data_IF_814630623619
#
_entry.id   IF_814630623619
#
_cell.length_a   1.000
_cell.length_b   1.000
_cell.length_c   1.000
_cell.angle_alpha   90.00
_cell.angle_beta   90.00
_cell.angle_gamma   90.00
#
_symmetry.space_group_name_H-M   'P 1'
#
loop_
_entity.id
_entity.type
_entity.pdbx_description
1 polymer ?
#
# COMPACT_ATOMS: atom_id res chain seq x y z
N UNK A 1 -28.43 -57.56 26.01
CA UNK A 1 -27.10 -56.90 25.66
C UNK A 1 -27.31 -55.27 25.83
N UNK A 2 -26.62 -54.68 26.59
CA UNK A 2 -27.36 -53.44 26.81
C UNK A 2 -25.73 -52.36 26.63
N UNK A 3 -25.51 -51.43 26.39
CA UNK A 3 -24.35 -50.81 26.12
C UNK A 3 -23.33 -49.92 27.12
N UNK A 4 -21.98 -49.96 27.10
CA UNK A 4 -21.72 -49.11 28.15
C UNK A 4 -21.25 -48.39 27.93
N UNK A 5 -21.52 -47.28 26.71
CA UNK A 5 -20.35 -45.59 26.19
C UNK A 5 -21.26 -44.60 26.76
N UNK A 6 -22.37 -44.80 27.69
CA UNK A 6 -22.87 -43.77 28.12
C UNK A 6 -22.90 -43.06 29.33
N UNK A 7 -21.82 -43.42 30.39
CA UNK A 7 -21.91 -42.82 31.58
C UNK A 7 -20.86 -42.10 32.09
N UNK A 8 -19.79 -41.89 30.86
CA UNK A 8 -18.66 -40.92 31.10
C UNK A 8 -19.20 -39.64 30.83
N UNK A 9 -19.79 -39.14 30.28
CA UNK A 9 -19.88 -37.87 30.01
C UNK A 9 -21.00 -36.88 30.86
N UNK A 10 -20.74 -37.06 32.13
CA UNK A 10 -21.73 -36.33 33.38
C UNK A 10 -21.00 -35.66 34.50
N UNK A 11 -19.88 -35.94 34.60
CA UNK A 11 -18.97 -35.86 35.79
C UNK A 11 -18.04 -35.09 36.01
N UNK A 12 -17.29 -34.25 34.95
CA UNK A 12 -16.91 -33.08 34.74
C UNK A 12 -17.34 -31.73 34.89
N UNK A 13 -18.49 -31.50 35.30
CA UNK A 13 -19.81 -29.87 35.41
C UNK A 13 -19.60 -29.63 36.88
N UNK A 14 -18.72 -29.66 37.63
CA UNK A 14 -19.21 -28.90 38.68
C UNK A 14 -18.02 -29.19 40.12
N UNK A 15 -17.93 -28.66 40.80
CA UNK A 15 -16.43 -28.23 41.96
C UNK A 15 -15.26 -27.79 41.01
N UNK A 16 -15.01 -26.22 41.15
CA UNK A 16 -14.27 -25.48 41.72
C UNK A 16 -13.75 -23.92 41.51
N UNK A 17 -15.41 -23.49 42.52
CA UNK A 17 -15.81 -22.01 42.80
C UNK A 17 -15.55 -22.03 44.22
N UNK A 18 -15.04 -20.83 44.29
CA UNK A 18 -14.56 -20.93 46.37
C UNK A 18 -13.40 -21.70 46.59
N UNK A 19 -12.57 -20.93 46.90
CA UNK A 19 -11.22 -20.90 47.85
C UNK A 19 -9.97 -20.68 47.63
N UNK A 20 -9.21 -19.21 47.07
CA UNK A 20 -8.27 -18.61 47.96
C UNK A 20 -8.14 -17.41 47.54
N UNK A 21 -8.53 -16.60 48.41
CA UNK A 21 -8.85 -15.11 49.08
C UNK A 21 -7.26 -14.77 49.48
N UNK A 22 -6.39 -14.23 49.96
CA UNK A 22 -5.35 -13.54 50.79
C UNK A 22 -4.24 -14.22 51.04
N UNK A 23 -3.16 -13.84 49.94
CA UNK A 23 -2.18 -13.52 50.63
C UNK A 23 -0.80 -12.65 49.68
N UNK A 24 -0.50 -12.12 50.47
CA UNK A 24 0.81 -11.00 50.26
C UNK A 24 0.30 -10.11 48.80
N UNK A 25 0.28 -8.53 49.07
CA UNK A 25 0.96 -7.43 48.91
C UNK A 25 2.87 -8.01 49.07
N UNK A 26 3.56 -7.84 47.68
CA UNK A 26 4.42 -7.37 47.24
C UNK A 26 4.56 -6.41 46.37
N UNK A 27 4.59 -5.61 46.15
CA UNK A 27 5.23 -4.47 45.03
C UNK A 27 6.07 -4.66 44.48
N UNK A 28 6.20 -5.17 43.27
CA UNK A 28 7.09 -4.93 42.27
C UNK A 28 7.28 -3.75 41.86
N UNK A 29 8.16 -3.03 42.44
CA UNK A 29 8.63 -1.87 41.96
C UNK A 29 9.48 -1.93 40.63
N UNK A 30 8.79 -2.37 39.84
CA UNK A 30 9.57 -2.45 38.21
C UNK A 30 10.52 -0.62 38.16
N UNK A 31 11.63 -0.88 38.26
CA UNK A 31 12.71 0.59 38.25
C UNK A 31 12.07 0.81 36.85
N UNK A 32 11.38 1.87 36.78
CA UNK A 32 11.31 2.90 35.50
C UNK A 32 12.62 2.80 34.83
N UNK A 33 13.01 1.92 33.40
CA UNK A 33 13.93 1.97 32.40
C UNK A 33 13.10 3.27 31.71
N UNK A 34 13.86 4.24 32.17
CA UNK A 34 13.70 5.54 30.67
C UNK A 34 13.68 4.60 29.71
N UNK A 35 12.79 4.62 29.11
CA UNK A 35 13.38 4.11 27.51
C UNK A 35 13.89 4.86 26.61
N UNK A 36 15.81 5.11 26.85
CA UNK A 36 15.85 5.99 26.10
C UNK A 36 15.71 5.90 24.21
N UNK A 37 14.77 7.19 24.37
CA UNK A 37 14.56 6.96 22.87
C UNK A 37 15.88 7.73 22.28
N UNK A 38 16.06 6.34 21.26
CA UNK A 38 16.96 6.64 20.24
C UNK A 38 16.93 8.13 19.67
N UNK A 39 18.23 9.18 19.48
CA UNK A 39 18.16 10.03 18.68
C UNK A 39 17.41 9.88 17.44
N UNK A 40 16.25 10.92 17.56
CA UNK A 40 15.56 10.91 15.96
C UNK A 40 16.55 10.90 15.10
N UNK A 41 16.24 9.89 13.90
CA UNK A 41 17.27 9.78 13.05
C UNK A 41 17.15 11.74 12.51
N UNK A 42 18.35 12.63 12.27
CA UNK A 42 18.24 14.17 11.61
C UNK A 42 17.65 13.78 10.31
N UNK A 43 16.88 14.47 10.12
CA UNK A 43 16.09 14.63 8.37
C UNK A 43 17.46 14.44 7.25
N UNK A 44 17.66 13.44 6.69
CA UNK A 44 19.05 13.87 5.63
C UNK A 44 18.65 14.71 5.56
N UNK A 45 19.78 15.55 5.19
CA UNK A 45 20.19 16.30 4.35
C UNK A 45 19.20 16.00 2.91
N UNK A 46 18.51 16.37 2.41
CA UNK A 46 18.13 16.08 0.94
C UNK A 46 19.45 16.64 0.41
N UNK A 47 20.45 15.56 -0.18
CA UNK A 47 20.96 16.00 -1.24
C UNK A 47 20.56 16.20 -2.50
N UNK A 48 21.20 17.36 -3.08
CA UNK A 48 20.71 18.07 -3.71
C UNK A 48 19.52 17.07 -5.49
N UNK A 49 18.01 17.16 -5.29
CA UNK A 49 17.61 16.72 -6.30
C UNK A 49 18.43 16.57 -7.30
N UNK A 50 19.03 15.62 -8.23
CA UNK A 50 18.92 15.59 -9.68
C UNK A 50 18.24 16.40 -10.67
N UNK A 51 18.55 17.14 -11.70
CA UNK A 51 17.72 18.24 -12.23
C UNK A 51 16.23 17.28 -12.72
N UNK A 52 15.23 18.08 -12.44
CA UNK A 52 14.06 17.43 -12.72
C UNK A 52 14.34 16.82 -14.44
N UNK A 53 13.91 15.44 -14.81
CA UNK A 53 13.53 15.46 -16.10
C UNK A 53 12.79 16.22 -16.69
N UNK A 54 13.29 16.35 -18.28
CA UNK A 54 12.15 17.43 -19.09
C UNK A 54 10.88 16.93 -19.06
N UNK A 55 9.69 17.80 -18.98
CA UNK A 55 8.46 17.72 -18.28
C UNK A 55 7.96 16.89 -19.15
N UNK A 56 7.41 15.28 -19.26
CA UNK A 56 7.10 14.63 -19.97
C UNK A 56 5.68 14.82 -20.60
N UNK A 57 4.89 14.61 -21.29
CA UNK A 57 3.52 15.03 -21.59
C UNK A 57 2.70 15.47 -20.89
N UNK A 58 3.05 14.22 -20.10
CA UNK A 58 1.72 14.40 -18.70
C UNK A 58 2.23 15.91 -18.20
N UNK A 59 3.41 16.15 -17.81
CA UNK A 59 3.23 17.03 -17.04
C UNK A 59 2.89 18.87 -17.71
N UNK A 60 2.97 19.15 -18.81
CA UNK A 60 2.18 20.05 -19.54
C UNK A 60 0.79 20.37 -19.05
N UNK A 61 0.13 19.27 -18.92
CA UNK A 61 -1.63 19.61 -18.93
C UNK A 61 -1.90 19.06 -17.43
N UNK A 62 -1.24 18.65 -16.41
CA UNK A 62 -1.78 17.78 -15.23
C UNK A 62 -1.82 19.02 -13.77
N UNK A 63 -3.19 18.82 -13.93
CA UNK A 63 -3.31 19.31 -12.36
C UNK A 63 -3.16 19.64 -11.21
N UNK A 64 -2.49 20.50 -10.38
CA UNK A 64 -1.92 20.19 -8.87
C UNK A 64 -2.72 20.92 -7.84
N UNK A 65 -3.78 20.74 -7.34
CA UNK A 65 -4.95 21.00 -6.72
C UNK A 65 -3.74 20.91 -5.34
N UNK A 66 -2.76 20.14 -5.09
CA UNK A 66 -2.83 19.92 -3.63
C UNK A 66 -1.25 20.74 -3.64
N UNK A 67 -0.63 22.05 -3.96
CA UNK A 67 0.56 22.01 -4.39
C UNK A 67 1.45 21.32 -5.26
N UNK A 68 2.76 21.69 -5.23
CA UNK A 68 3.70 21.62 -6.30
C UNK A 68 4.43 20.21 -6.35
N UNK A 69 3.67 19.24 -5.20
CA UNK A 69 4.07 18.10 -5.47
C UNK A 69 3.04 17.11 -6.62
N UNK A 70 3.54 16.36 -7.64
CA UNK A 70 2.62 15.57 -8.87
C UNK A 70 1.81 14.80 -7.90
N UNK A 71 1.97 14.16 -7.10
CA UNK A 71 1.74 13.08 -6.28
C UNK A 71 1.06 12.74 -5.10
N UNK A 72 0.95 14.10 -4.46
CA UNK A 72 0.42 14.60 -3.35
C UNK A 72 -1.70 14.43 -3.77
N UNK A 73 -2.35 14.67 -2.79
CA UNK A 73 -2.08 14.53 -1.46
C UNK A 73 -1.01 13.09 -0.77
N UNK A 74 -0.69 12.21 -1.60
CA UNK A 74 0.20 11.45 -0.91
C UNK A 74 1.33 11.66 -0.74
N UNK A 75 2.46 10.76 0.23
CA UNK A 75 3.19 10.67 0.31
C UNK A 75 4.49 10.18 -0.72
N UNK A 76 3.76 9.54 -1.70
CA UNK A 76 4.25 8.81 -2.73
C UNK A 76 5.21 9.63 -3.77
N UNK A 77 6.64 9.47 -3.95
CA UNK A 77 7.60 10.02 -4.85
C UNK A 77 8.52 9.25 -5.54
N UNK A 78 8.53 9.39 -6.92
CA UNK A 78 9.29 9.11 -7.90
C UNK A 78 10.97 9.52 -7.03
N UNK A 79 11.92 8.55 -7.90
CA UNK A 79 13.41 9.00 -7.80
C UNK A 79 13.42 10.20 -8.31
N UNK A 80 12.67 10.40 -9.44
CA UNK A 80 13.67 11.60 -10.44
C UNK A 80 13.03 12.62 -9.83
N UNK A 81 11.34 12.62 -9.30
CA UNK A 81 10.63 13.39 -8.82
C UNK A 81 9.96 13.97 -9.98
N UNK A 82 10.11 13.01 -10.89
CA UNK A 82 8.66 13.39 -12.27
C UNK A 82 7.98 12.26 -12.42
N UNK A 83 7.14 12.60 -12.87
CA UNK A 83 6.34 11.34 -13.63
C UNK A 83 7.05 10.23 -14.71
N UNK A 84 6.41 9.00 -14.77
CA UNK A 84 7.31 7.80 -15.51
C UNK A 84 6.38 7.51 -16.50
N UNK A 85 6.52 7.20 -17.55
CA UNK A 85 6.44 6.61 -18.88
C UNK A 85 5.38 5.41 -18.94
N UNK A 86 4.50 5.98 -19.38
CA UNK A 86 3.30 5.14 -18.77
C UNK A 86 3.79 3.88 -19.62
N UNK A 87 4.30 3.45 -20.48
CA UNK A 87 4.80 2.43 -21.12
C UNK A 87 5.50 2.25 -20.60
N UNK A 88 6.10 2.44 -19.38
CA UNK A 88 7.46 1.61 -18.29
C UNK A 88 6.77 0.49 -17.70
N UNK A 89 5.38 0.96 -17.37
CA UNK A 89 4.58 -0.01 -16.43
C UNK A 89 4.16 -1.06 -17.57
N UNK A 90 5.05 -2.00 -17.80
CA UNK A 90 5.18 -2.90 -18.50
C UNK A 90 3.71 -3.99 -17.96
N UNK A 91 2.82 -4.31 -18.45
CA UNK A 91 2.10 -6.04 -18.08
C UNK A 91 2.41 -6.79 -17.47
N UNK A 92 1.23 -7.22 -16.44
CA UNK A 92 2.15 -8.12 -15.90
C UNK A 92 2.36 -9.84 -16.16
N UNK A 93 1.44 -9.85 -17.61
CA UNK A 93 1.04 -10.93 -18.35
C UNK A 93 2.67 -11.50 -18.88
N UNK A 94 3.27 -10.46 -19.41
CA UNK A 94 4.83 -9.84 -19.84
C UNK A 94 5.39 -11.12 -18.37
N UNK A 95 5.93 -10.94 -17.39
CA UNK A 95 6.29 -11.41 -16.25
C UNK A 95 5.93 -12.95 -16.16
N UNK A 96 4.27 -13.22 -16.77
CA UNK A 96 4.12 -14.65 -16.94
C UNK A 96 4.86 -15.65 -17.62
N UNK A 97 5.59 -14.93 -18.50
CA UNK A 97 6.30 -15.86 -19.60
C UNK A 97 7.21 -16.69 -18.84
N UNK A 98 8.02 -16.21 -17.47
CA UNK A 98 9.30 -16.90 -17.39
C UNK A 98 8.33 -17.02 -15.21
N UNK A 99 7.55 -16.16 -14.84
CA UNK A 99 7.53 -16.33 -13.54
C UNK A 99 5.91 -16.83 -13.04
N UNK A 100 5.22 -18.16 -13.50
CA UNK A 100 4.03 -18.50 -13.69
C UNK A 100 3.91 -18.85 -12.34
N UNK A 101 4.49 -19.18 -11.62
CA UNK A 101 4.33 -19.82 -10.30
C UNK A 101 3.62 -18.34 -9.26
N UNK A 102 4.51 -17.58 -9.31
CA UNK A 102 4.11 -16.21 -9.00
C UNK A 102 3.30 -15.63 -9.74
N UNK A 103 3.35 -15.13 -10.85
CA UNK A 103 1.83 -15.03 -11.51
C UNK A 103 0.70 -15.79 -11.52
N UNK A 104 0.30 -16.52 -10.92
CA UNK A 104 -0.43 -17.34 -10.78
C UNK A 104 -1.01 -17.07 -9.59
N UNK A 105 -0.14 -16.75 -8.39
CA UNK A 105 -0.89 -16.60 -7.22
C UNK A 105 -0.77 -14.86 -7.26
N UNK A 106 -0.35 -13.89 -7.69
CA UNK A 106 -0.72 -12.63 -7.71
C UNK A 106 -2.01 -12.39 -8.52
N UNK A 107 -2.37 -13.17 -9.57
CA UNK A 107 -3.54 -13.07 -10.13
C UNK A 107 -4.65 -13.33 -9.36
N UNK A 108 -4.62 -14.30 -8.58
CA UNK A 108 -5.32 -14.69 -7.32
C UNK A 108 -5.41 -13.28 -6.07
N UNK A 109 -4.78 -12.71 -6.08
CA UNK A 109 -4.28 -11.64 -4.71
C UNK A 109 -5.17 -10.51 -4.31
N UNK A 110 -5.24 -9.65 -3.61
CA UNK A 110 -5.80 -8.59 -2.89
C UNK A 110 -5.09 -7.26 -3.74
N UNK A 111 -3.66 -7.65 -4.04
CA UNK A 111 -3.20 -6.38 -4.87
C UNK A 111 -3.44 -6.81 -6.67
N UNK A 112 -3.86 -7.57 -7.58
CA UNK A 112 -3.96 -8.14 -8.58
C UNK A 112 -5.80 -6.82 -8.38
N UNK A 113 -6.88 -7.52 -7.69
CA UNK A 113 -7.50 -7.06 -7.26
C UNK A 113 -7.66 -5.64 -7.14
N UNK A 114 -6.48 -5.01 -6.48
CA UNK A 114 -7.05 -3.80 -5.84
C UNK A 114 -7.29 -2.46 -6.62
N UNK A 115 -7.58 -2.65 -7.73
CA UNK A 115 -8.63 -1.18 -9.03
C UNK A 115 -9.49 -1.84 -8.72
N UNK A 116 -9.93 -3.31 -9.62
CA UNK A 116 -10.32 -3.60 -10.58
C UNK A 116 -11.90 -4.09 -9.37
N UNK A 117 -11.65 -4.19 -7.89
CA UNK A 117 -12.73 -4.69 -7.05
C UNK A 117 -14.23 -3.52 -7.29
N UNK A 118 -15.05 -3.97 -7.39
CA UNK A 118 -16.58 -3.34 -8.37
C UNK A 118 -16.85 -2.09 -6.93
N UNK A 119 -16.59 -2.41 -5.51
CA UNK A 119 -16.61 -1.76 -4.16
C UNK A 119 -15.78 -0.34 -4.10
N UNK A 120 -14.44 -0.97 -4.63
CA UNK A 120 -13.57 0.55 -4.41
C UNK A 120 -13.79 0.87 -5.75
N UNK A 121 -14.03 0.53 -6.88
CA UNK A 121 -14.32 1.60 -8.09
C UNK A 121 -15.90 2.09 -8.66
N UNK A 122 -17.08 1.61 -7.61
CA UNK A 122 -17.98 2.35 -6.73
C UNK A 122 -17.53 4.28 -6.34
N UNK A 123 -17.08 3.76 -4.87
CA UNK A 123 -15.74 4.70 -3.99
C UNK A 123 -15.30 5.79 -4.60
N UNK A 124 -14.53 5.21 -5.72
CA UNK A 124 -13.33 6.21 -6.48
C UNK A 124 -14.32 6.83 -7.39
N UNK A 125 -15.28 6.09 -8.48
CA UNK A 125 -16.24 6.94 -9.40
C UNK A 125 -16.98 7.99 -8.42
N UNK A 126 -17.29 7.64 -7.24
CA UNK A 126 -18.76 8.69 -6.37
C UNK A 126 -17.51 9.65 -5.87
N UNK A 127 -15.98 9.69 -5.50
CA UNK A 127 -15.48 10.71 -5.74
C UNK A 127 -15.39 11.50 -6.74
N UNK A 128 -14.66 10.89 -8.01
CA UNK A 128 -14.99 11.51 -8.83
C UNK A 128 -15.43 12.23 -9.19
N UNK A 129 -16.81 11.95 -9.09
CA UNK A 129 -18.27 12.69 -9.41
C UNK A 129 -17.94 13.58 -8.46
N UNK A 130 -17.56 14.18 -7.69
CA UNK A 130 -18.07 14.80 -6.50
C UNK A 130 -16.58 16.34 -6.08
N UNK A 131 -15.88 15.21 -6.67
CA UNK A 131 -14.50 15.80 -6.34
C UNK A 131 -13.34 16.39 -7.79
N UNK A 132 -12.95 15.14 -8.48
CA UNK A 132 -12.87 15.36 -10.13
C UNK A 132 -11.44 13.95 -9.76
N UNK A 133 -11.03 14.16 -10.80
CA UNK A 133 -10.38 12.50 -10.85
C UNK A 133 -8.36 13.05 -10.40
N UNK A 134 -8.24 14.05 -10.16
CA UNK A 134 -7.39 14.64 -8.86
C UNK A 134 -7.21 13.86 -7.87
N UNK A 135 -8.18 13.99 -7.33
CA UNK A 135 -8.70 13.34 -5.94
C UNK A 135 -8.29 12.25 -5.39
N UNK A 136 -8.45 11.16 -6.68
CA UNK A 136 -7.72 9.83 -6.66
C UNK A 136 -6.78 9.81 -6.01
N UNK A 137 -5.64 10.85 -6.44
CA UNK A 137 -4.34 10.40 -6.58
C UNK A 137 -4.11 9.81 -4.77
N UNK A 138 -4.92 10.23 -3.86
CA UNK A 138 -4.34 9.58 -2.47
C UNK A 138 -4.59 7.74 -2.79
N UNK A 139 -5.92 7.56 -3.28
CA UNK A 139 -6.31 6.43 -3.01
C UNK A 139 -5.22 5.06 -4.02
N UNK A 140 -4.48 6.24 -5.37
CA UNK A 140 -4.18 5.21 -6.30
C UNK A 140 -2.62 4.98 -5.73
N UNK A 141 -2.31 5.12 -5.10
CA UNK A 141 -0.70 5.73 -4.35
C UNK A 141 -0.60 3.98 -3.56
N UNK A 142 -1.68 3.76 -3.32
CA UNK A 142 -1.82 2.32 -2.64
C UNK A 142 -2.18 1.32 -3.71
N UNK A 143 -3.52 1.86 -4.56
CA UNK A 143 -3.69 0.79 -5.17
C UNK A 143 -3.79 0.56 -7.12
N UNK A 144 -2.99 1.80 -7.31
CA UNK A 144 -2.81 1.65 -8.72
C UNK A 144 -1.49 2.70 -9.08
N UNK A 145 -0.12 2.31 -8.14
CA UNK A 145 0.51 3.07 -8.32
C UNK A 145 1.19 3.34 -9.74
N UNK A 146 0.94 2.97 -11.11
CA UNK A 146 0.58 2.89 -12.37
C UNK A 146 -0.10 4.44 -12.69
N UNK A 147 -0.77 4.34 -12.38
CA UNK A 147 -1.71 5.67 -12.79
C UNK A 147 -1.63 6.39 -12.01
N UNK A 148 -1.19 6.87 -10.81
CA UNK A 148 -0.50 7.66 -10.14
C UNK A 148 1.05 8.23 -10.99
N UNK A 149 1.90 7.57 -10.60
CA UNK A 149 3.47 7.48 -11.59
C UNK A 149 3.64 8.05 -12.55
N UNK A 150 2.16 7.71 -13.69
CA UNK A 150 2.24 7.78 -14.99
C UNK A 150 1.52 9.74 -15.51
N UNK A 151 1.20 10.03 -14.51
CA UNK A 151 0.47 11.64 -14.76
C UNK A 151 -0.81 11.14 -15.42
N UNK A 152 -1.79 10.00 -14.79
CA UNK A 152 -3.03 9.92 -15.35
C UNK A 152 -3.74 10.71 -14.86
N UNK A 153 -3.86 10.81 -13.83
CA UNK A 153 -4.99 11.46 -12.79
C UNK A 153 -5.33 12.92 -12.69
N UNK A 154 -5.36 13.01 -13.35
CA UNK A 154 -6.22 14.53 -14.11
C UNK A 154 -6.94 14.88 -15.15
N UNK A 155 -7.46 15.48 -15.32
CA UNK A 155 -8.68 15.91 -15.73
C UNK A 155 -8.38 15.73 -17.29
N UNK A 156 -8.94 15.00 -18.61
CA UNK A 156 -8.61 15.01 -19.73
C UNK A 156 -7.25 14.70 -20.35
N UNK A 157 -7.10 13.71 -19.38
CA UNK A 157 -5.55 12.97 -19.72
C UNK A 157 -5.49 12.24 -20.92
N UNK A 158 -4.57 12.36 -21.29
CA UNK A 158 -4.12 11.65 -22.85
C UNK A 158 -3.89 10.68 -22.59
N UNK A 159 -3.19 10.35 -21.32
CA UNK A 159 -2.93 9.12 -21.17
C UNK A 159 -3.44 7.33 -21.05
N UNK A 160 -3.27 6.75 -21.62
CA UNK A 160 -4.36 5.37 -21.73
C UNK A 160 -3.85 4.35 -20.67
N UNK A 161 -4.67 4.04 -19.47
CA UNK A 161 -4.63 3.13 -18.42
C UNK A 161 -5.04 1.60 -18.68
N UNK A 162 -4.18 1.00 -19.88
CA UNK A 162 -3.84 -0.40 -19.42
C UNK A 162 -3.78 -1.22 -18.16
N UNK A 163 -2.93 -0.66 -17.92
CA UNK A 163 -2.87 -1.06 -16.23
C UNK A 163 -3.70 -1.02 -15.29
N UNK A 164 -4.60 -0.53 -15.45
CA UNK A 164 -5.96 -0.45 -14.28
C UNK A 164 -6.01 -2.32 -14.29
N UNK A 165 -6.23 -2.97 -15.25
CA UNK A 165 -6.35 -4.11 -15.39
C UNK A 165 -5.43 -4.93 -14.29
N UNK A 166 -4.25 -4.49 -13.36
CA UNK A 166 -3.11 -4.86 -12.98
C UNK A 166 -3.33 -4.20 -11.40
N UNK A 167 -3.93 -3.24 -11.41
CA UNK A 167 -3.64 -3.19 -9.95
C UNK A 167 -2.33 -2.78 -9.54
N UNK A 168 -2.08 -3.47 -8.24
CA UNK A 168 -1.04 -3.31 -8.20
C UNK A 168 -0.21 -4.67 -8.42
N UNK A 169 0.22 -4.11 -9.84
CA UNK A 169 1.25 -5.02 -10.56
C UNK A 169 2.48 -5.28 -9.95
N UNK A 170 3.19 -6.40 -10.66
CA UNK A 170 4.46 -6.96 -10.56
C UNK A 170 5.78 -6.03 -10.61
N UNK A 171 5.21 -5.11 -11.81
CA UNK A 171 6.38 -3.87 -11.74
C UNK A 171 6.15 -2.91 -10.54
N UNK A 172 5.02 -2.74 -9.91
CA UNK A 172 4.79 -1.67 -9.37
C UNK A 172 5.53 -1.94 -7.74
N UNK A 173 5.40 -3.26 -7.61
CA UNK A 173 6.58 -3.97 -6.26
C UNK A 173 7.78 -3.77 -6.42
N UNK A 174 8.32 -4.49 -7.99
CA UNK A 174 9.75 -4.18 -8.20
C UNK A 174 10.20 -2.79 -8.33
N UNK A 175 9.40 -2.04 -8.76
CA UNK A 175 9.86 -0.73 -8.71
C UNK A 175 10.32 0.01 -7.31
N UNK A 176 9.77 -0.09 -6.55
CA UNK A 176 9.64 0.59 -5.07
C UNK A 176 11.09 0.43 -4.61
N UNK A 177 11.94 1.34 -4.34
CA UNK A 177 13.23 1.19 -4.26
C UNK A 177 13.47 1.84 -2.64
N UNK A 178 12.73 2.06 -1.89
CA UNK A 178 12.56 2.29 -0.80
C UNK A 178 11.32 2.66 0.28
N UNK A 179 10.86 2.17 1.25
CA UNK A 179 9.27 2.66 1.73
C UNK A 179 9.60 3.35 3.04
N UNK A 180 9.15 4.04 3.82
CA UNK A 180 9.25 5.00 4.83
C UNK A 180 8.16 4.55 6.30
N UNK A 181 7.44 3.69 5.76
CA UNK A 181 6.32 3.49 5.87
C UNK A 181 5.36 4.59 6.93
N UNK A 182 5.67 5.48 6.38
CA UNK A 182 4.62 6.70 6.91
C UNK A 182 3.59 7.36 5.67
N UNK A 183 2.50 7.73 6.40
CA UNK A 183 1.36 7.95 6.15
C UNK A 183 0.41 7.27 5.05
N UNK A 184 0.25 8.03 3.95
CA UNK A 184 -0.40 7.15 2.69
C UNK A 184 0.71 7.33 1.85
N UNK A 185 0.58 5.88 1.18
CA UNK A 185 1.78 5.97 -0.31
C UNK A 185 3.58 6.36 0.11
N UNK A 186 3.65 6.08 1.61
CA UNK A 186 5.13 6.51 1.84
C UNK A 186 5.97 5.80 1.10
N UNK A 187 6.44 5.86 0.38
CA UNK A 187 7.53 5.09 -0.59
C UNK A 187 8.03 6.23 -1.65
N UNK A 188 9.31 5.27 -2.18
CA UNK A 188 9.96 6.47 -3.32
C UNK A 188 9.85 4.83 -4.69
N UNK A 189 9.41 5.41 -5.65
CA UNK A 189 9.55 4.51 -6.89
C UNK A 189 10.33 4.51 -7.96
N UNK A 190 11.00 3.73 -8.20
CA UNK A 190 12.22 3.82 -9.58
C UNK A 190 11.72 3.90 -10.28
N UNK A 191 12.65 3.52 -11.53
CA UNK A 191 12.39 3.77 -12.77
C UNK A 191 12.10 2.02 -13.04
N UNK A 192 10.61 1.92 -13.25
CA UNK A 192 9.91 0.24 -13.91
C UNK A 192 10.96 0.22 -15.51
N UNK A 193 11.88 -1.41 -14.80
CA UNK A 193 12.72 -1.83 -15.60
C UNK A 193 12.80 -3.28 -15.63
N UNK A 194 12.61 -4.19 -16.89
CA UNK A 194 12.85 -5.69 -17.12
C UNK A 194 14.13 -5.99 -16.31
N UNK A 195 14.29 -6.38 -15.27
CA UNK A 195 15.76 -6.44 -14.59
C UNK A 195 15.78 -8.39 -15.02
#
# INVERSE_FOLDING_TARGET
MRDRRTVVLRWALTFFTAGLILTSLFASMRKGEAQTQAPRPTPAKQTAAKAAPPPTVAAAHYALPFGANPFAPSNAASATGAFIPAEDFIPADRCAKCHTDAHAQWNESAHRNSFREPFYQKNVNDLIAQRGIEFTRHCESCHNPAALFSGALTKDSPIKRPFDEDGVSCIACHSIQTATGRGIGGYVMGQPALL
#
